data_IF_823159959942
#
_entry.id   IF_823159959942
#
_cell.length_a   1.000
_cell.length_b   1.000
_cell.length_c   1.000
_cell.angle_alpha   90.00
_cell.angle_beta   90.00
_cell.angle_gamma   90.00
#
_symmetry.space_group_name_H-M   'P 1'
#
loop_
_entity.id
_entity.type
_entity.pdbx_description
1 polymer ?
#
# COMPACT_ATOMS: atom_id res chain seq x y z
N UNK A 1 62.00 1.66 6.42
CA UNK A 1 61.52 3.14 7.09
C UNK A 1 61.03 3.63 6.33
N UNK A 2 59.08 2.98 6.27
CA UNK A 2 58.24 3.19 5.57
C UNK A 2 57.74 4.92 5.74
N UNK A 3 58.02 5.93 4.32
CA UNK A 3 57.35 6.95 4.81
C UNK A 3 56.00 7.02 4.80
N UNK A 4 55.58 7.63 5.71
CA UNK A 4 53.65 7.82 6.19
C UNK A 4 52.77 8.13 5.29
N UNK A 5 52.97 8.76 4.37
CA UNK A 5 51.80 9.31 3.44
C UNK A 5 51.35 8.57 2.52
N UNK A 6 50.46 7.01 2.30
CA UNK A 6 50.06 6.30 2.08
C UNK A 6 49.10 5.82 2.95
N UNK A 7 48.90 6.16 4.14
CA UNK A 7 47.43 5.84 4.79
C UNK A 7 46.60 7.06 5.03
N UNK A 8 47.28 8.28 4.84
CA UNK A 8 46.12 9.43 4.75
C UNK A 8 45.34 9.68 3.77
N UNK A 9 45.65 8.92 2.46
CA UNK A 9 44.36 9.32 1.43
C UNK A 9 43.29 7.78 1.38
N UNK A 10 43.63 7.01 1.95
CA UNK A 10 42.76 5.37 1.95
C UNK A 10 41.75 6.07 3.26
N UNK A 11 42.30 6.69 4.46
CA UNK A 11 41.28 7.15 5.50
C UNK A 11 40.08 8.50 4.96
N UNK A 12 40.39 9.19 3.91
CA UNK A 12 40.01 10.54 3.44
C UNK A 12 38.66 9.78 2.12
N UNK A 13 38.93 9.01 1.78
CA UNK A 13 38.17 7.91 0.35
C UNK A 13 37.14 7.22 1.48
N UNK A 14 37.20 6.47 2.48
CA UNK A 14 36.20 6.52 3.34
C UNK A 14 35.33 6.93 4.41
N UNK A 15 35.96 8.25 4.37
CA UNK A 15 34.80 9.48 5.42
C UNK A 15 34.02 10.15 3.98
N UNK A 16 34.63 10.62 3.10
CA UNK A 16 33.70 10.99 1.82
C UNK A 16 32.89 10.24 1.39
N UNK A 17 32.77 8.89 1.66
CA UNK A 17 31.69 8.08 1.09
C UNK A 17 30.14 7.63 2.07
N UNK A 18 30.17 8.86 2.96
CA UNK A 18 29.15 8.45 4.03
C UNK A 18 27.80 9.26 4.05
N UNK A 19 28.27 10.30 3.98
CA UNK A 19 27.38 12.03 3.76
C UNK A 19 26.91 12.24 2.89
N UNK A 20 27.11 11.36 1.20
CA UNK A 20 26.24 12.42 0.55
C UNK A 20 24.85 12.04 0.73
N UNK A 21 23.96 12.48 1.36
CA UNK A 21 22.80 12.68 1.83
C UNK A 21 22.17 12.79 0.28
N UNK A 22 21.45 11.48 -0.02
CA UNK A 22 20.66 11.38 -0.88
C UNK A 22 20.00 12.27 -0.74
N UNK A 23 19.61 13.52 -1.53
CA UNK A 23 18.62 14.36 -1.82
C UNK A 23 17.49 13.29 -2.51
N UNK A 24 16.73 12.36 -1.64
CA UNK A 24 15.78 12.02 -2.37
C UNK A 24 14.62 12.93 -3.10
N UNK A 25 15.36 13.02 -4.88
CA UNK A 25 14.43 14.31 -5.82
C UNK A 25 13.10 12.92 -5.65
N UNK A 26 12.18 12.80 -5.08
CA UNK A 26 11.03 12.00 -4.88
C UNK A 26 10.03 12.93 -6.22
N UNK A 27 10.10 12.59 -7.49
CA UNK A 27 9.39 12.70 -8.41
C UNK A 27 7.92 12.01 -8.33
N UNK A 28 7.33 12.24 -7.58
CA UNK A 28 5.60 12.01 -7.64
C UNK A 28 5.22 12.45 -8.80
N UNK A 29 5.08 11.37 -9.57
CA UNK A 29 4.06 11.45 -10.52
C UNK A 29 3.05 12.01 -9.60
N UNK A 30 2.21 12.56 -9.37
CA UNK A 30 1.05 12.93 -8.13
C UNK A 30 0.04 12.04 -8.32
N UNK A 31 0.29 10.79 -7.49
CA UNK A 31 -0.93 10.26 -7.09
C UNK A 31 -2.15 11.18 -6.81
N UNK A 32 -2.99 11.15 -7.56
CA UNK A 32 -4.53 11.81 -7.52
C UNK A 32 -5.11 11.83 -6.14
N UNK A 33 -4.31 12.66 -5.37
CA UNK A 33 -4.86 12.73 -3.77
C UNK A 33 -5.47 14.23 -3.57
N UNK A 34 -7.27 13.44 -3.29
CA UNK A 34 -8.44 14.38 -3.25
C UNK A 34 -8.55 14.42 -1.99
N UNK A 35 -9.50 14.98 -0.90
CA UNK A 35 -10.60 14.98 0.10
C UNK A 35 -11.41 14.29 -0.02
N UNK A 36 -11.70 13.65 0.79
CA UNK A 36 -12.68 12.30 0.77
C UNK A 36 -14.11 13.13 0.58
N UNK A 37 -14.59 14.26 0.60
CA UNK A 37 -15.55 14.52 0.18
C UNK A 37 -15.95 15.32 -1.22
N UNK A 38 -15.01 15.34 -1.99
CA UNK A 38 -14.63 15.58 -3.24
C UNK A 38 -14.64 14.54 -4.38
N UNK A 39 -14.11 12.79 -3.72
CA UNK A 39 -14.80 11.86 -4.58
C UNK A 39 -15.67 11.00 -4.41
N UNK A 40 -16.31 11.17 -3.03
CA UNK A 40 -17.65 10.63 -2.59
C UNK A 40 -18.72 11.55 -1.72
N UNK A 41 -19.54 12.15 -2.72
CA UNK A 41 -20.23 13.00 -2.16
C UNK A 41 -21.40 12.60 -1.01
N UNK A 42 -21.63 11.44 -0.94
CA UNK A 42 -22.14 11.05 0.64
C UNK A 42 -21.60 9.80 1.18
N UNK A 43 -21.88 8.70 2.31
CA UNK A 43 -21.52 7.52 2.78
C UNK A 43 -22.49 6.98 1.74
N UNK A 44 -23.28 6.61 1.20
CA UNK A 44 -23.70 6.01 -0.24
C UNK A 44 -23.27 5.91 -0.89
N UNK A 45 -22.44 6.92 -1.68
CA UNK A 45 -21.06 6.93 -2.70
C UNK A 45 -19.85 6.04 -2.69
N UNK A 46 -19.38 6.44 -1.20
CA UNK A 46 -18.37 5.80 -0.45
C UNK A 46 -18.76 4.32 -0.10
N UNK A 47 -19.94 4.13 0.10
CA UNK A 47 -19.36 2.41 0.28
C UNK A 47 -19.72 1.38 -0.70
N UNK A 48 -20.39 2.02 -2.12
CA UNK A 48 -21.23 1.59 -3.29
C UNK A 48 -19.37 1.53 -4.27
N UNK A 49 -18.51 2.90 -4.23
CA UNK A 49 -17.55 2.87 -4.95
C UNK A 49 -16.09 2.19 -5.03
N UNK A 50 -16.31 2.98 -3.26
CA UNK A 50 -14.58 2.78 -2.67
C UNK A 50 -13.90 1.52 -3.29
N UNK A 51 -15.09 0.30 -2.31
CA UNK A 51 -14.08 -0.95 -3.13
C UNK A 51 -14.85 -1.67 -4.26
N UNK A 52 -15.09 -1.07 -5.36
CA UNK A 52 -15.38 -1.60 -6.98
C UNK A 52 -16.80 -2.74 -6.67
N UNK A 53 -18.14 -1.90 -6.14
CA UNK A 53 -19.04 -2.77 -5.97
C UNK A 53 -19.11 -3.54 -4.83
N UNK A 54 -17.94 -3.63 -3.89
CA UNK A 54 -18.20 -4.99 -3.34
C UNK A 54 -19.58 -4.83 -2.06
N UNK A 55 -19.63 -3.32 -1.38
CA UNK A 55 -20.77 -3.16 -0.99
C UNK A 55 -22.23 -2.53 -1.82
N UNK A 56 -23.46 -2.76 -0.97
CA UNK A 56 -24.43 -1.94 -0.92
C UNK A 56 -24.77 -1.19 -0.19
N UNK A 57 -25.27 0.43 0.07
CA UNK A 57 -25.51 0.92 1.09
C UNK A 57 -27.45 0.58 1.00
N UNK A 58 -27.57 -0.39 2.42
CA UNK A 58 -28.38 -0.79 3.10
C UNK A 58 -29.55 0.14 3.91
N UNK A 59 -30.82 0.41 3.94
CA UNK A 59 -31.48 1.46 4.77
C UNK A 59 -32.31 0.47 5.69
N UNK A 60 -32.33 -0.52 5.42
CA UNK A 60 -33.03 -2.22 6.70
C UNK A 60 -32.13 -2.34 7.64
N UNK A 61 -32.04 -2.25 8.41
CA UNK A 61 -31.44 -2.76 9.74
C UNK A 61 -31.50 -4.40 9.53
N UNK A 62 -32.48 -4.82 9.24
CA UNK A 62 -32.77 -6.61 9.18
C UNK A 62 -31.72 -7.19 8.26
N UNK A 63 -31.51 -6.61 7.35
CA UNK A 63 -30.98 -6.81 6.07
C UNK A 63 -29.54 -6.16 5.94
N UNK A 64 -29.14 -5.49 7.06
CA UNK A 64 -27.52 -4.92 6.98
C UNK A 64 -26.52 -5.75 7.66
N UNK A 65 -25.30 -5.80 7.31
CA UNK A 65 -24.19 -6.54 7.85
C UNK A 65 -23.64 -5.01 8.72
N UNK A 66 -23.02 -5.19 9.23
CA UNK A 66 -21.96 -3.99 9.96
C UNK A 66 -20.45 -4.73 10.29
N UNK A 67 -19.37 -3.89 9.59
CA UNK A 67 -18.11 -4.12 10.09
C UNK A 67 -17.54 -3.81 11.00
N UNK A 68 -17.78 -3.83 12.00
CA UNK A 68 -18.01 -3.91 13.55
C UNK A 68 -19.08 -3.75 14.60
N UNK A 69 -18.55 -4.69 15.81
CA UNK A 69 -19.62 -4.70 16.74
C UNK A 69 -19.34 -5.13 17.98
N UNK A 70 -19.85 -4.48 19.16
CA UNK A 70 -19.16 -4.70 20.73
C UNK A 70 -19.83 -5.79 21.48
N UNK A 71 -21.20 -6.59 20.70
CA UNK A 71 -21.85 -7.41 21.01
C UNK A 71 -21.30 -9.02 21.26
N UNK A 72 -21.65 -9.62 22.33
CA UNK A 72 -21.15 -10.96 22.70
C UNK A 72 -21.12 -11.61 21.54
N UNK A 73 -21.86 -11.85 20.64
CA UNK A 73 -22.65 -12.82 19.25
C UNK A 73 -22.55 -11.99 18.18
N UNK A 74 -21.89 -13.02 17.55
CA UNK A 74 -22.11 -12.27 15.67
C UNK A 74 -23.54 -11.09 15.53
N UNK A 75 -23.66 -10.26 14.92
CA UNK A 75 -24.86 -9.84 14.56
C UNK A 75 -25.00 -9.87 13.09
N UNK A 76 -23.95 -10.28 12.19
CA UNK A 76 -24.26 -10.64 11.41
C UNK A 76 -24.43 -11.67 11.04
N UNK A 77 -24.27 -12.54 11.95
CA UNK A 77 -25.27 -14.42 11.30
C UNK A 77 -26.78 -14.20 11.70
N UNK A 78 -27.25 -13.31 12.31
CA UNK A 78 -28.94 -12.97 12.19
C UNK A 78 -29.19 -12.06 11.25
N UNK A 79 -28.79 -11.20 10.35
CA UNK A 79 -28.94 -10.35 8.82
C UNK A 79 -28.37 -11.60 7.82
N UNK A 80 -27.64 -13.09 8.43
CA UNK A 80 -27.45 -13.69 7.15
C UNK A 80 -28.54 -14.37 7.33
N UNK A 81 -29.15 -14.61 8.15
CA UNK A 81 -30.82 -15.41 8.53
C UNK A 81 -31.74 -15.26 7.70
N UNK A 82 -31.67 -13.39 7.96
CA UNK A 82 -33.10 -12.50 7.59
C UNK A 82 -32.82 -12.45 5.90
N UNK A 83 -31.71 -12.97 5.07
CA UNK A 83 -31.74 -12.88 4.12
C UNK A 83 -31.64 -14.34 3.37
N UNK A 84 -32.67 -14.85 4.30
CA UNK A 84 -32.45 -16.39 3.69
C UNK A 84 -31.19 -17.07 3.40
N UNK A 85 -30.18 -17.01 3.54
CA UNK A 85 -28.96 -17.58 4.00
C UNK A 85 -28.53 -18.28 5.48
N UNK A 86 -27.43 -19.33 5.46
CA UNK A 86 -26.56 -19.72 6.77
C UNK A 86 -25.42 -19.48 6.90
N UNK A 87 -24.84 -18.68 8.22
CA UNK A 87 -23.83 -18.50 8.23
C UNK A 87 -22.89 -19.76 7.88
N UNK A 88 -21.92 -19.58 7.03
CA UNK A 88 -21.16 -20.42 6.81
C UNK A 88 -20.35 -21.23 7.21
N UNK A 89 -19.86 -22.61 7.27
CA UNK A 89 -19.42 -23.70 7.89
C UNK A 89 -17.86 -23.91 6.89
N UNK A 90 -17.85 -22.66 5.75
CA UNK A 90 -16.62 -22.40 5.58
C UNK A 90 -16.09 -20.83 5.27
N UNK A 91 -14.60 -20.58 5.12
CA UNK A 91 -14.54 -19.54 4.66
C UNK A 91 -14.30 -19.40 3.31
N UNK A 92 -14.93 -18.65 2.43
CA UNK A 92 -15.17 -18.59 0.90
C UNK A 92 -13.87 -17.41 -0.06
N UNK A 93 -13.67 -16.72 1.03
CA UNK A 93 -12.78 -15.68 0.78
C UNK A 93 -11.22 -16.19 0.80
N UNK A 94 -10.33 -15.88 -0.15
CA UNK A 94 -8.71 -16.48 0.18
C UNK A 94 -8.35 -15.72 -0.37
N UNK A 95 -6.87 -15.68 0.45
CA UNK A 95 -5.32 -15.55 -0.04
C UNK A 95 -5.05 -15.49 1.50
N UNK A 96 -5.58 -14.70 2.72
CA UNK A 96 -4.78 -14.78 4.00
C UNK A 96 -5.98 -15.46 4.79
N UNK A 97 -7.30 -15.65 4.40
CA UNK A 97 -8.28 -16.58 5.19
C UNK A 97 -8.03 -17.97 5.12
N UNK A 98 -8.34 -18.64 6.76
CA UNK A 98 -8.41 -19.80 6.69
C UNK A 98 -9.16 -20.45 5.66
N UNK A 99 -9.77 -22.25 5.41
CA UNK A 99 -10.62 -22.81 5.22
C UNK A 99 -11.90 -22.83 6.06
N UNK A 100 -11.96 -22.67 7.12
CA UNK A 100 -12.94 -23.10 8.16
C UNK A 100 -13.08 -21.51 9.19
N UNK A 101 -14.58 -21.44 9.39
CA UNK A 101 -14.20 -20.21 10.92
C UNK A 101 -14.11 -21.04 11.99
N UNK A 102 -13.24 -20.50 12.60
CA UNK A 102 -12.63 -20.82 14.39
C UNK A 102 -12.15 -20.09 15.30
N UNK A 103 -12.09 -20.55 16.76
CA UNK A 103 -12.08 -19.53 17.50
C UNK A 103 -10.42 -18.80 17.39
N UNK A 104 -9.85 -17.94 18.06
CA UNK A 104 -8.50 -17.40 17.77
C UNK A 104 -8.08 -16.96 19.64
N UNK A 105 -6.55 -17.39 19.73
CA UNK A 105 -6.39 -17.17 20.90
C UNK A 105 -6.20 -16.03 21.82
N UNK A 106 -6.57 -16.29 23.27
CA UNK A 106 -6.46 -14.70 23.94
C UNK A 106 -6.04 -13.12 23.53
N UNK A 107 -4.66 -13.29 23.02
CA UNK A 107 -4.32 -12.52 22.28
C UNK A 107 -4.69 -11.82 21.39
N UNK A 108 -5.80 -12.42 20.76
CA UNK A 108 -6.12 -11.85 19.37
C UNK A 108 -7.20 -10.41 19.93
N UNK A 109 -6.50 -9.68 19.84
CA UNK A 109 -7.07 -7.74 20.25
C UNK A 109 -7.36 -7.00 19.48
N UNK A 110 -6.53 -7.19 18.22
CA UNK A 110 -7.20 -6.16 16.90
C UNK A 110 -9.09 -6.42 16.66
N UNK A 111 -8.74 -7.34 16.11
CA UNK A 111 -10.08 -7.95 15.11
C UNK A 111 -10.79 -8.62 16.47
N UNK A 112 -10.67 -8.00 17.90
CA UNK A 112 -11.20 -9.25 18.78
C UNK A 112 -12.85 -9.63 18.29
N UNK A 113 -13.56 -8.63 18.36
CA UNK A 113 -15.07 -9.25 17.75
C UNK A 113 -15.40 -11.02 17.29
N UNK A 114 -14.88 -10.85 16.44
CA UNK A 114 -14.75 -12.30 15.50
C UNK A 114 -13.82 -13.45 16.36
N UNK A 115 -13.59 -13.01 17.62
CA UNK A 115 -12.43 -14.31 18.12
C UNK A 115 -13.20 -15.58 18.64
N UNK A 116 -14.69 -15.71 18.78
CA UNK A 116 -14.71 -17.02 18.77
C UNK A 116 -15.00 -17.77 17.68
N UNK A 117 -15.35 -16.98 16.55
CA UNK A 117 -15.71 -17.55 15.17
C UNK A 117 -15.00 -16.64 14.04
N UNK A 118 -13.70 -16.71 13.36
CA UNK A 118 -13.25 -16.25 12.70
C UNK A 118 -12.69 -16.74 11.74
N UNK A 119 -12.49 -15.66 10.43
CA UNK A 119 -11.83 -16.58 9.16
C UNK A 119 -10.22 -16.24 9.04
N UNK A 120 -9.90 -15.12 9.61
CA UNK A 120 -8.70 -14.62 9.93
C UNK A 120 -7.53 -15.38 10.97
N UNK A 121 -6.45 -15.20 11.37
CA UNK A 121 -5.52 -15.64 12.27
C UNK A 121 -5.16 -14.47 13.13
N UNK A 122 -4.78 -14.62 14.29
CA UNK A 122 -4.05 -13.58 15.00
C UNK A 122 -2.63 -12.93 14.44
N UNK A 123 -1.55 -13.99 13.43
CA UNK A 123 -1.03 -13.80 12.76
C UNK A 123 -1.04 -12.83 11.74
N UNK A 124 -2.43 -12.64 11.36
CA UNK A 124 -2.74 -11.71 10.17
C UNK A 124 -3.24 -10.74 10.46
N UNK A 125 -3.61 -10.35 11.53
CA UNK A 125 -4.24 -9.39 11.97
C UNK A 125 -3.95 -8.59 13.30
N UNK A 126 -2.62 -8.93 14.21
CA UNK A 126 -2.55 -8.60 15.02
C UNK A 126 -1.69 -7.21 15.58
N UNK A 127 -2.05 -6.55 14.62
CA UNK A 127 -1.69 -4.93 14.37
C UNK A 127 -2.36 -3.93 13.49
N UNK A 128 -2.61 -2.93 13.44
CA UNK A 128 -2.58 -2.07 12.87
C UNK A 128 -1.66 -2.05 11.47
N UNK A 129 -0.48 -1.59 11.85
CA UNK A 129 0.62 -2.08 10.68
C UNK A 129 0.50 -3.40 10.27
N UNK A 130 0.12 -4.29 10.45
CA UNK A 130 0.63 -5.79 9.64
C UNK A 130 -1.19 -5.18 9.18
N UNK A 131 -2.23 -5.33 9.19
CA UNK A 131 -3.31 -5.22 8.41
C UNK A 131 -2.47 -4.09 7.28
N UNK A 132 -2.17 -2.98 7.35
CA UNK A 132 -1.77 -2.17 6.32
C UNK A 132 -0.66 -3.01 5.35
N UNK A 133 0.01 -3.55 5.99
CA UNK A 133 0.83 -3.91 5.02
C UNK A 133 1.18 -5.16 4.64
N UNK A 134 -0.43 -5.91 4.80
CA UNK A 134 -0.68 -7.41 4.30
C UNK A 134 -0.73 -7.63 2.99
N UNK A 135 -0.97 -6.63 2.41
CA UNK A 135 -1.60 -6.79 0.59
C UNK A 135 -0.06 -5.77 -0.22
N UNK A 136 0.82 -5.62 0.40
CA UNK A 136 1.57 -4.80 -0.31
C UNK A 136 1.74 -3.00 0.01
N UNK A 137 2.62 -2.10 -0.55
CA UNK A 137 2.39 -0.85 -0.21
C UNK A 137 1.37 -0.06 -1.14
N UNK A 138 1.35 -0.51 -2.28
CA UNK A 138 0.34 -0.09 -3.40
C UNK A 138 -1.21 -0.76 -3.28
N UNK A 139 -1.31 -1.29 -1.92
CA UNK A 139 -2.85 -1.07 -1.39
C UNK A 139 -3.13 -0.98 0.37
N UNK A 140 -1.92 0.16 0.88
CA UNK A 140 -2.16 1.03 1.59
C UNK A 140 -3.06 2.12 1.46
N UNK A 141 -3.97 1.99 2.77
CA UNK A 141 -5.19 2.70 2.45
C UNK A 141 -4.22 4.50 2.64
N UNK A 142 -3.43 4.73 3.07
CA UNK A 142 -2.67 5.91 3.54
C UNK A 142 -1.77 6.43 2.76
N UNK A 143 -1.53 6.21 1.79
CA UNK A 143 -0.64 6.36 0.16
C UNK A 143 -0.92 8.05 -0.17
N UNK A 144 -1.84 8.83 0.43
CA UNK A 144 -2.00 10.32 0.38
C UNK A 144 -1.94 10.65 1.84
N UNK A 145 -0.61 10.11 2.73
CA UNK A 145 -0.06 10.34 3.80
C UNK A 145 -1.21 10.14 5.20
N UNK A 146 -1.24 10.39 6.33
CA UNK A 146 -1.21 9.45 7.68
C UNK A 146 -3.00 10.18 7.55
N UNK A 147 -4.11 9.13 7.79
CA UNK A 147 -5.20 9.17 7.99
C UNK A 147 -5.97 9.83 9.21
N UNK A 148 -6.48 10.37 9.61
CA UNK A 148 -7.46 11.27 10.84
C UNK A 148 -7.52 9.62 11.83
N UNK A 149 -7.25 9.86 12.66
CA UNK A 149 -7.48 8.81 14.28
C UNK A 149 -9.02 8.08 13.61
N UNK A 150 -9.90 8.72 13.73
CA UNK A 150 -11.84 8.65 13.80
C UNK A 150 -11.58 8.13 12.03
N UNK A 151 -10.66 8.55 11.02
CA UNK A 151 -11.15 7.86 9.23
C UNK A 151 -9.92 6.35 9.60
N UNK A 152 -9.14 6.48 10.12
CA UNK A 152 -8.67 5.31 9.49
C UNK A 152 -9.11 3.98 10.83
N UNK A 153 -9.98 4.28 11.46
CA UNK A 153 -10.98 3.72 12.61
C UNK A 153 -11.35 2.47 11.64
N UNK A 154 -12.38 3.36 10.95
CA UNK A 154 -13.46 2.70 9.54
C UNK A 154 -12.19 1.84 8.66
N UNK A 155 -11.06 1.93 8.30
CA UNK A 155 -10.09 1.50 7.19
C UNK A 155 -9.66 0.01 8.32
N UNK A 156 -9.60 0.06 9.89
CA UNK A 156 -9.10 -1.14 9.96
C UNK A 156 -10.49 -1.90 10.66
N UNK A 157 -11.14 -1.37 11.03
CA UNK A 157 -12.67 -2.23 10.80
C UNK A 157 -13.01 -3.11 9.50
N UNK A 158 -12.81 -2.29 8.39
CA UNK A 158 -13.15 -3.12 6.97
C UNK A 158 -12.15 -3.91 7.12
N UNK A 159 -11.12 -3.83 7.18
CA UNK A 159 -9.83 -4.98 6.98
C UNK A 159 -10.26 -6.30 7.98
N UNK A 160 -10.31 -5.62 9.07
CA UNK A 160 -10.83 -6.68 10.20
C UNK A 160 -12.35 -7.35 9.85
N UNK A 161 -13.02 -7.00 8.98
CA UNK A 161 -14.38 -7.30 8.95
C UNK A 161 -13.59 -8.33 7.46
N UNK A 162 -13.25 -7.75 6.51
CA UNK A 162 -12.84 -8.76 5.43
C UNK A 162 -12.03 -9.90 5.53
N UNK A 163 -10.94 -9.51 6.82
CA UNK A 163 -10.26 -10.96 6.94
C UNK A 163 -10.91 -12.13 7.74
N UNK A 164 -11.78 -11.59 8.60
CA UNK A 164 -12.21 -12.15 9.44
C UNK A 164 -13.65 -12.79 10.07
N UNK A 165 -14.87 -11.90 9.11
CA UNK A 165 -16.06 -12.03 9.10
C UNK A 165 -16.34 -13.65 8.44
N UNK A 166 -17.17 -14.74 8.84
CA UNK A 166 -17.30 -15.65 7.91
C UNK A 166 -18.59 -15.74 7.02
N UNK A 167 -19.20 -14.60 6.81
CA UNK A 167 -20.51 -14.11 6.03
C UNK A 167 -20.31 -13.44 4.89
N UNK A 168 -19.06 -12.98 4.96
CA UNK A 168 -18.48 -11.96 3.65
C UNK A 168 -18.13 -13.03 2.41
N UNK A 169 -18.00 -14.04 2.80
CA UNK A 169 -17.61 -15.08 1.99
C UNK A 169 -18.93 -15.24 1.00
N UNK A 170 -20.22 -15.58 1.91
CA UNK A 170 -21.33 -15.53 1.12
C UNK A 170 -21.46 -14.59 -0.60
N UNK A 171 -20.62 -13.28 -0.23
CA UNK A 171 -20.84 -12.29 -0.95
C UNK A 171 -19.40 -12.30 -2.22
N UNK A 172 -18.80 -13.11 -2.34
CA UNK A 172 -17.81 -13.51 -3.23
C UNK A 172 -18.21 -13.54 -4.37
N UNK A 173 -17.84 -12.65 -5.41
CA UNK A 173 -18.04 -12.18 -6.91
C UNK A 173 -18.17 -13.75 -7.33
N UNK A 174 -17.10 -14.60 -7.00
CA UNK A 174 -17.20 -15.80 -8.20
C UNK A 174 -17.43 -16.96 -7.49
N UNK A 175 -18.53 -17.23 -7.09
CA UNK A 175 -18.64 -18.63 -5.66
C UNK A 175 -18.05 -20.02 -6.74
N UNK A 176 -18.16 -20.86 -6.19
CA UNK A 176 -17.12 -22.02 -6.25
C UNK A 176 -18.20 -22.33 -7.95
N UNK A 177 -19.19 -22.40 -7.72
CA UNK A 177 -20.05 -22.67 -9.24
C UNK A 177 -19.61 -22.31 -10.36
N UNK A 178 -19.15 -21.10 -10.33
CA UNK A 178 -18.44 -19.85 -11.02
C UNK A 178 -17.50 -19.73 -11.63
N UNK A 179 -16.33 -19.83 -10.47
CA UNK A 179 -15.32 -19.96 -10.86
C UNK A 179 -14.65 -20.49 -11.50
N UNK A 180 -13.80 -19.81 -12.43
CA UNK A 180 -13.46 -20.74 -13.66
C UNK A 180 -11.49 -20.19 -13.31
N UNK A 181 -10.91 -21.01 -13.04
CA UNK A 181 -9.50 -20.75 -13.43
C UNK A 181 -8.37 -20.36 -14.39
N UNK A 182 -9.24 -20.78 -15.67
CA UNK A 182 -8.49 -20.66 -16.98
C UNK A 182 -9.06 -18.81 -16.93
N UNK A 183 -9.86 -18.06 -16.96
CA UNK A 183 -10.60 -16.83 -17.16
C UNK A 183 -9.75 -15.59 -16.10
N UNK A 184 -8.86 -14.92 -16.91
CA UNK A 184 -8.06 -14.01 -15.99
C UNK A 184 -8.82 -13.13 -15.45
N UNK A 185 -10.20 -12.79 -15.55
CA UNK A 185 -10.94 -12.11 -15.10
C UNK A 185 -11.60 -12.35 -13.43
N UNK A 186 -11.13 -13.85 -13.34
CA UNK A 186 -12.13 -14.65 -12.06
C UNK A 186 -11.10 -14.31 -11.21
N UNK A 187 -11.17 -14.10 -9.79
CA UNK A 187 -10.46 -14.43 -8.71
C UNK A 187 -11.31 -14.85 -7.32
N UNK A 188 -10.58 -15.54 -6.27
CA UNK A 188 -11.22 -15.44 -5.43
C UNK A 188 -11.18 -15.07 -4.15
N UNK A 189 -10.92 -13.75 -4.11
CA UNK A 189 -11.15 -13.18 -3.25
C UNK A 189 -11.82 -11.25 -3.16
N UNK A 190 -12.29 -11.33 -4.35
CA UNK A 190 -13.52 -10.42 -4.84
C UNK A 190 -14.48 -10.48 -4.32
N UNK A 191 -15.29 -9.45 -3.42
CA UNK A 191 -16.67 -9.28 -3.11
C UNK A 191 -17.34 -8.18 -4.05
N UNK A 192 -18.66 -8.57 -4.08
CA UNK A 192 -20.01 -8.00 -4.26
C UNK A 192 -20.84 -8.06 -3.64
N UNK A 193 -21.82 -6.67 -3.76
CA UNK A 193 -23.04 -6.43 -3.08
C UNK A 193 -23.47 -6.89 -1.68
N UNK A 194 -22.43 -6.75 -0.61
CA UNK A 194 -22.57 -6.91 0.05
C UNK A 194 -23.60 -6.24 1.33
N UNK A 195 -24.84 -5.82 1.54
CA UNK A 195 -25.29 -4.99 2.33
C UNK A 195 -24.87 -4.61 3.64
N UNK A 196 -24.78 -3.20 3.44
CA UNK A 196 -23.69 -2.92 4.76
C UNK A 196 -24.92 -1.66 5.40
N UNK A 197 -24.75 -1.19 6.32
CA UNK A 197 -25.83 -0.24 6.97
C UNK A 197 -25.71 0.88 7.22
N UNK A 198 -26.34 1.07 6.56
CA UNK A 198 -26.53 3.14 5.88
C UNK A 198 -25.42 3.97 6.84
N UNK A 199 -25.52 4.12 8.10
CA UNK A 199 -25.33 4.40 8.91
C UNK A 199 -23.68 4.36 9.18
N UNK A 200 -23.28 2.91 9.30
CA UNK A 200 -22.26 2.58 9.42
C UNK A 200 -21.19 3.34 8.02
N UNK A 201 -21.93 2.73 6.74
CA UNK A 201 -21.08 3.72 5.51
C UNK A 201 -21.11 5.62 6.19
N UNK A 202 -22.50 6.12 6.22
CA UNK A 202 -22.45 7.62 6.36
C UNK A 202 -21.68 8.22 7.63
N UNK A 203 -21.55 7.15 8.60
CA UNK A 203 -20.28 7.54 9.95
C UNK A 203 -18.52 7.70 9.06
N UNK A 204 -18.52 6.53 8.25
CA UNK A 204 -17.21 6.31 7.76
C UNK A 204 -17.10 7.60 6.43
N UNK A 205 -18.15 8.05 6.04
CA UNK A 205 -17.64 9.17 5.10
C UNK A 205 -17.68 10.36 5.89
N UNK A 206 -18.30 10.51 7.16
CA UNK A 206 -18.26 12.18 8.13
C UNK A 206 -16.93 12.26 8.58
N UNK A 207 -16.10 10.70 9.09
CA UNK A 207 -15.06 10.58 9.70
C UNK A 207 -14.05 11.15 8.96
N UNK A 208 -13.88 10.85 7.83
CA UNK A 208 -13.15 10.44 6.26
C UNK A 208 -13.34 11.98 5.59
N UNK A 209 -14.08 12.86 6.10
CA UNK A 209 -14.49 13.84 4.89
C UNK A 209 -13.69 14.60 4.75
N UNK A 210 -12.20 14.87 5.27
CA UNK A 210 -11.24 15.95 5.17
C UNK A 210 -9.89 15.74 5.04
N UNK A 211 -9.41 14.12 5.16
CA UNK A 211 -8.40 13.34 5.33
C UNK A 211 -8.71 13.04 3.65
N UNK A 212 -7.38 13.07 3.21
CA UNK A 212 -6.44 12.85 2.23
C UNK A 212 -7.15 11.69 1.42
N UNK A 213 -6.89 10.72 0.34
CA UNK A 213 -7.93 9.73 -0.28
C UNK A 213 -7.25 9.40 -1.72
N UNK A 214 -6.63 8.09 -2.13
CA UNK A 214 -6.19 7.78 -3.27
C UNK A 214 -7.37 6.92 -4.33
N UNK A 215 -8.89 7.72 -5.07
CA UNK A 215 -9.03 6.78 -5.72
C UNK A 215 -9.26 7.30 -7.25
N UNK A 216 -9.19 7.11 -8.48
CA UNK A 216 -9.46 7.48 -9.49
C UNK A 216 -10.81 8.45 -9.49
N UNK A 217 -11.08 8.85 -11.28
CA UNK A 217 -12.46 9.66 -11.37
C UNK A 217 -13.36 8.75 -11.03
N UNK A 218 -13.67 7.75 -11.29
CA UNK A 218 -14.87 6.80 -10.82
C UNK A 218 -14.86 5.99 -9.48
N UNK A 219 -13.67 6.55 -8.57
CA UNK A 219 -14.08 6.62 -6.93
C UNK A 219 -13.82 5.51 -6.66
N UNK A 220 -13.14 4.35 -7.43
CA UNK A 220 -12.47 3.16 -7.07
C UNK A 220 -10.88 3.09 -6.64
N UNK A 221 -10.87 2.25 -5.18
CA UNK A 221 -9.35 2.74 -4.71
C UNK A 221 -8.99 1.99 -5.89
N UNK A 222 -8.82 0.67 -6.09
CA UNK A 222 -8.09 -0.50 -6.43
C UNK A 222 -7.25 0.08 -7.73
N UNK A 223 -8.11 0.83 -8.67
CA UNK A 223 -7.44 1.55 -9.89
C UNK A 223 -6.14 2.66 -9.41
N UNK A 224 -6.33 3.26 -8.06
CA UNK A 224 -5.03 4.07 -7.70
C UNK A 224 -3.68 2.96 -7.30
N UNK A 225 -3.99 1.92 -7.35
CA UNK A 225 -2.42 1.02 -7.04
C UNK A 225 -2.20 0.92 -8.18
N UNK A 226 -2.91 0.29 -9.63
CA UNK A 226 -2.20 0.76 -10.59
C UNK A 226 -1.37 1.41 -11.02
N UNK A 227 -1.37 3.12 -11.19
CA UNK A 227 -0.47 4.03 -10.96
C UNK A 227 0.63 3.89 -9.71
N UNK A 228 0.40 3.57 -8.56
CA UNK A 228 2.14 3.35 -7.49
C UNK A 228 2.41 2.55 -8.76
N UNK A 229 2.33 1.34 -9.05
CA UNK A 229 3.36 0.51 -9.65
C UNK A 229 4.32 1.46 -10.95
N UNK A 230 3.77 2.09 -11.63
CA UNK A 230 3.92 2.78 -12.55
C UNK A 230 5.24 3.65 -12.06
N UNK A 231 5.20 4.47 -11.05
CA UNK A 231 6.29 5.04 -10.11
C UNK A 231 7.36 4.71 -9.41
N UNK A 232 7.26 3.70 -9.08
CA UNK A 232 8.14 2.86 -8.50
C UNK A 232 8.78 2.11 -9.53
N UNK A 233 8.65 1.86 -10.85
CA UNK A 233 9.72 1.43 -11.81
C UNK A 233 10.41 2.77 -12.55
N UNK A 234 10.04 3.56 -12.72
CA UNK A 234 10.42 5.11 -13.60
C UNK A 234 11.72 5.68 -11.73
N UNK A 235 11.96 5.71 -10.92
CA UNK A 235 12.72 5.92 -9.68
C UNK A 235 13.79 5.06 -9.96
N UNK A 236 13.42 3.52 -9.71
CA UNK A 236 15.01 3.14 -10.14
C UNK A 236 16.24 3.26 -10.75
N UNK A 237 16.02 3.57 -12.62
CA UNK A 237 16.61 3.77 -13.56
C UNK A 237 16.93 4.89 -13.73
N UNK A 238 16.62 6.02 -13.62
CA UNK A 238 16.81 7.47 -13.76
C UNK A 238 17.46 7.75 -12.60
N UNK A 239 17.15 7.99 -11.11
CA UNK A 239 18.33 7.74 -10.20
C UNK A 239 19.86 7.27 -10.45
N UNK A 240 19.83 5.74 -10.92
CA UNK A 240 20.97 5.30 -11.33
C UNK A 240 21.51 6.23 -12.76
N UNK A 241 21.11 6.38 -13.64
CA UNK A 241 21.24 7.40 -14.44
C UNK A 241 22.18 8.75 -14.23
N UNK A 242 21.39 9.40 -13.44
CA UNK A 242 21.85 10.84 -12.82
C UNK A 242 23.29 10.70 -12.02
N UNK A 243 22.92 9.84 -10.91
CA UNK A 243 24.24 9.52 -10.07
C UNK A 243 25.41 9.20 -10.85
N UNK A 244 25.27 8.21 -11.75
CA UNK A 244 26.45 7.79 -12.78
C UNK A 244 27.09 8.82 -13.45
N UNK A 245 25.61 9.56 -14.45
CA UNK A 245 26.34 11.06 -15.00
C UNK A 245 26.96 12.02 -14.31
N UNK A 246 26.70 12.73 -12.56
CA UNK A 246 27.39 13.20 -12.25
C UNK A 246 28.69 12.57 -11.42
N UNK A 247 28.60 12.20 -11.14
CA UNK A 247 30.26 10.99 -11.43
C UNK A 247 31.39 10.98 -12.63
N UNK A 248 30.91 10.98 -13.36
CA UNK A 248 31.48 10.76 -15.22
C UNK A 248 32.21 12.35 -15.04
N UNK A 249 31.12 13.45 -14.92
CA UNK A 249 31.60 14.49 -14.71
C UNK A 249 32.35 15.25 -13.42
N UNK A 250 32.39 14.89 -12.65
CA UNK A 250 32.99 15.21 -11.61
C UNK A 250 34.69 14.79 -11.69
N UNK A 251 34.87 13.63 -12.30
CA UNK A 251 35.77 12.58 -13.00
C UNK A 251 36.84 13.42 -14.07
N UNK A 252 35.76 13.95 -14.98
CA UNK A 252 36.27 14.81 -16.11
C UNK A 252 36.68 16.08 -15.81
N UNK A 253 35.95 16.87 -14.80
CA UNK A 253 36.45 18.51 -14.38
C UNK A 253 37.90 17.89 -13.56
N UNK A 254 37.85 17.02 -12.54
CA UNK A 254 39.20 16.57 -11.38
C UNK A 254 40.13 16.37 -12.64
N UNK A 255 40.00 15.60 -14.21
CA UNK A 255 41.25 15.49 -14.59
C UNK A 255 41.04 16.37 -14.96
N UNK A 256 40.87 17.28 -16.17
CA UNK A 256 41.04 18.54 -16.59
C UNK A 256 41.63 19.39 -15.59
N UNK A 257 41.32 19.51 -14.12
CA UNK A 257 42.10 20.16 -13.41
C UNK A 257 43.56 19.77 -12.88
N UNK A 258 43.71 18.72 -13.08
CA UNK A 258 44.72 18.18 -12.71
C UNK A 258 46.15 17.85 -14.10
N UNK A 259 45.04 17.87 -15.56
CA UNK A 259 46.04 18.33 -16.75
C UNK A 259 46.33 19.90 -16.39
N UNK A 260 45.46 20.57 -15.75
CA UNK A 260 46.02 22.22 -15.86
C UNK A 260 47.17 22.52 -14.94
N UNK A 261 46.66 21.85 -13.76
CA UNK A 261 47.93 21.53 -12.53
C UNK A 261 49.74 21.39 -13.14
N UNK A 262 49.24 20.01 -13.92
CA UNK A 262 50.51 19.15 -14.09
C UNK A 262 51.12 20.20 -15.64
N UNK A 263 50.27 21.01 -16.50
CA UNK A 263 50.87 22.30 -17.34
C UNK A 263 51.48 23.51 -16.13
N UNK A 264 50.99 23.60 -15.49
CA UNK A 264 51.27 24.80 -14.47
C UNK A 264 52.57 24.64 -14.01
N UNK A 265 53.10 23.03 -12.88
CA UNK A 265 54.17 22.74 -12.89
C UNK A 265 55.16 22.59 -13.45
N UNK A 266 55.09 22.74 -14.86
CA UNK A 266 56.45 22.42 -15.85
C UNK A 266 56.54 20.92 -15.93
N UNK A 267 55.68 20.27 -15.68
CA UNK A 267 55.38 18.93 -15.87
C UNK A 267 54.19 18.22 -16.86
N UNK A 268 54.22 19.15 -17.99
CA UNK A 268 52.85 18.73 -19.10
C UNK A 268 52.51 17.04 -19.44
N UNK A 269 51.55 16.30 -19.39
CA UNK A 269 50.92 14.86 -19.41
C UNK A 269 51.81 14.81 -21.16
N UNK A 270 50.94 15.80 -21.49
CA UNK A 270 51.27 15.04 -22.88
C UNK A 270 52.00 16.03 -23.64
N UNK A 271 53.04 15.60 -24.82
CA UNK A 271 54.28 16.41 -25.35
C UNK A 271 53.60 17.33 -26.47
N UNK A 272 54.41 18.43 -26.55
CA UNK A 272 54.13 18.96 -27.58
C UNK A 272 53.98 18.40 -29.37
N UNK A 273 53.32 18.62 -30.36
CA UNK A 273 52.97 17.71 -31.46
C UNK A 273 54.12 17.99 -32.59
N UNK A 274 55.16 18.72 -32.14
CA UNK A 274 56.71 18.76 -33.07
C UNK A 274 57.62 17.94 -32.64
N UNK A 275 57.02 17.09 -30.83
CA UNK A 275 57.82 15.93 -30.54
C UNK A 275 57.39 15.05 -30.58
N UNK A 276 56.17 14.86 -31.30
CA UNK A 276 55.48 13.06 -31.64
C UNK A 276 55.60 12.57 -33.19
N UNK A 277 56.62 13.51 -33.58
CA UNK A 277 56.34 13.23 -35.25
C UNK A 277 57.69 12.60 -35.60
N UNK A 278 58.65 12.17 -34.55
CA UNK A 278 59.82 12.20 -34.75
C UNK A 278 59.91 10.46 -34.58
#
# INVERSE_FOLDING_TARGET
MFPTSLVGAAILFSILSHDLAVAKVVVTSDIPCRPFHEIYPSGKELCEKMWDGSFVYETNRSRAYTMWFFDKDNPNDEVTQNLGLSPPALCHLRYLHKDTPGPEPDTFAECHPWKKRSCCTEVTVNSVQKLKESYGPEWHWDRCGPLSPACERFFIQEACFYECEPNAGLFRKYPDSDYNASDPSHNQWQMSGMPIWSDYCDAWHRACRNDQFCAHDDGNFFSCAAIYEEVQTMDGGTVVGIVFGCLVIVALIGFLGFLVFRERTGQPVFKPLEQQAS
#
